data_IF_447464003668
#
_entry.id   IF_447464003668
#
_cell.length_a   1.000
_cell.length_b   1.000
_cell.length_c   1.000
_cell.angle_alpha   90.00
_cell.angle_beta   90.00
_cell.angle_gamma   90.00
#
_symmetry.space_group_name_H-M   'P 1'
#
loop_
_entity.id
_entity.type
_entity.pdbx_description
1 polymer ?
#
# COMPACT_ATOMS: atom_id res chain seq x y z
N UNK A 1 -17.12 1.34 -6.98
CA UNK A 1 -15.99 2.18 -6.05
C UNK A 1 -15.22 1.21 -5.10
N UNK A 2 -13.77 1.32 -4.89
CA UNK A 2 -13.44 0.69 -4.02
C UNK A 2 -14.08 0.47 -2.30
N UNK A 3 -14.78 -0.62 -1.48
CA UNK A 3 -15.24 -0.39 -0.47
C UNK A 3 -16.21 0.28 0.47
N UNK A 4 -17.22 1.15 -0.48
CA UNK A 4 -17.58 2.33 -0.18
C UNK A 4 -16.88 3.89 0.41
N UNK A 5 -15.45 3.48 0.09
CA UNK A 5 -14.54 4.90 0.27
C UNK A 5 -14.58 5.48 -0.52
N UNK A 6 -14.57 6.61 -0.58
CA UNK A 6 -14.04 7.67 -1.77
C UNK A 6 -12.64 7.91 -2.14
N UNK A 7 -12.21 7.87 -3.30
CA UNK A 7 -10.79 7.94 -3.66
C UNK A 7 -10.19 9.22 -2.90
N UNK A 8 -8.85 8.89 -2.11
CA UNK A 8 -8.22 9.79 -1.32
C UNK A 8 -8.09 10.56 -2.40
N UNK A 9 -7.70 12.25 -2.08
CA UNK A 9 -7.09 13.57 -2.59
C UNK A 9 -6.08 13.73 -2.26
N UNK A 10 -4.94 13.57 -3.49
CA UNK A 10 -3.55 14.52 -3.58
C UNK A 10 -3.81 15.97 -3.79
N UNK A 11 -3.17 16.94 -3.45
CA UNK A 11 -2.47 18.11 -3.52
C UNK A 11 -0.92 18.25 -3.14
N UNK A 12 -0.19 18.70 -4.19
CA UNK A 12 1.23 18.82 -4.14
C UNK A 12 1.56 20.51 -4.27
N UNK A 13 2.38 20.94 -3.53
CA UNK A 13 2.85 22.56 -3.40
C UNK A 13 4.58 22.20 -3.49
N UNK A 14 5.03 23.02 -4.96
CA UNK A 14 6.52 22.95 -5.04
C UNK A 14 7.01 24.50 -3.86
N UNK A 15 7.53 23.75 -3.25
CA UNK A 15 8.59 24.81 -2.12
C UNK A 15 9.75 25.62 -2.73
N UNK A 16 10.38 26.34 -2.41
CA UNK A 16 11.22 27.34 -2.49
C UNK A 16 12.71 26.70 -2.57
N UNK A 17 12.49 25.67 -1.87
CA UNK A 17 13.95 24.94 -1.99
C UNK A 17 13.98 23.73 -3.07
N UNK A 18 13.94 23.95 -4.15
CA UNK A 18 12.96 23.03 -5.51
C UNK A 18 12.56 21.33 -5.05
N UNK A 19 12.00 21.35 -4.34
CA UNK A 19 11.18 20.24 -3.39
C UNK A 19 9.46 20.50 -3.49
N UNK A 20 8.95 19.11 -3.56
CA UNK A 20 7.54 19.21 -3.23
C UNK A 20 7.22 18.72 -1.91
N UNK A 21 5.94 19.17 -1.69
CA UNK A 21 5.82 18.96 -0.43
C UNK A 21 3.95 18.66 -0.57
N UNK A 22 3.14 16.62 -0.33
CA UNK A 22 1.78 16.37 -0.94
C UNK A 22 1.59 16.46 0.31
N UNK A 23 -0.12 16.47 0.50
CA UNK A 23 -0.97 16.62 1.26
C UNK A 23 -1.60 15.76 0.51
N UNK A 24 -2.41 14.67 1.24
CA UNK A 24 -3.42 13.38 0.80
C UNK A 24 -4.94 13.36 1.91
N UNK A 25 -6.03 13.43 1.53
CA UNK A 25 -7.04 13.88 2.29
C UNK A 25 -7.78 12.49 1.94
N UNK A 26 -7.92 11.88 2.76
CA UNK A 26 -8.81 10.71 3.17
C UNK A 26 -9.51 10.36 4.38
N UNK A 27 -10.56 10.27 4.21
CA UNK A 27 -11.44 10.26 5.31
C UNK A 27 -12.12 11.51 5.85
N UNK A 28 -11.63 12.29 5.42
CA UNK A 28 -12.21 13.90 6.22
C UNK A 28 -10.42 14.45 7.35
N UNK A 29 -9.49 13.55 7.28
CA UNK A 29 -8.56 13.57 7.15
C UNK A 29 -7.35 14.20 6.89
N UNK A 30 -6.70 15.04 6.92
CA UNK A 30 -5.49 15.29 5.55
C UNK A 30 -3.73 14.64 6.67
N UNK A 31 -2.88 14.05 6.01
CA UNK A 31 -1.73 13.66 5.89
C UNK A 31 -0.61 14.36 4.77
N UNK A 32 -0.15 15.18 5.50
CA UNK A 32 1.75 15.67 5.18
C UNK A 32 2.64 15.31 4.64
N UNK A 33 2.96 14.38 3.95
CA UNK A 33 4.19 13.81 3.41
C UNK A 33 5.69 14.81 3.48
N UNK A 34 6.59 14.21 3.54
CA UNK A 34 8.06 14.99 3.63
C UNK A 34 8.34 15.66 2.42
N UNK A 35 8.68 16.86 2.16
CA UNK A 35 9.74 17.32 1.28
C UNK A 35 10.33 16.99 0.17
N UNK A 36 9.97 16.43 -0.98
CA UNK A 36 10.83 15.32 -1.71
C UNK A 36 10.95 16.50 -3.27
N UNK A 37 12.12 15.65 -3.49
CA UNK A 37 12.67 16.14 -5.05
C UNK A 37 11.92 16.00 -6.05
N UNK A 38 10.76 15.43 -6.38
CA UNK A 38 9.99 14.61 -7.34
C UNK A 38 8.70 14.55 -6.68
N UNK A 39 7.65 15.18 -7.51
CA UNK A 39 5.86 15.39 -7.06
C UNK A 39 5.53 13.75 -6.29
N UNK A 40 5.70 12.95 -7.48
CA UNK A 40 5.32 11.81 -7.08
C UNK A 40 6.14 11.01 -5.79
N UNK A 41 6.91 11.10 -5.78
CA UNK A 41 7.74 10.90 -4.41
C UNK A 41 7.31 11.11 -3.03
N UNK A 42 6.67 12.97 -3.37
CA UNK A 42 6.21 13.22 -1.92
C UNK A 42 4.75 13.29 -1.71
N UNK A 43 4.07 12.73 -2.83
CA UNK A 43 2.63 11.77 -2.68
C UNK A 43 2.50 10.84 -2.12
N UNK A 44 3.72 9.51 -2.44
CA UNK A 44 3.72 8.39 -1.74
C UNK A 44 4.11 8.46 -0.25
N UNK A 45 5.39 9.67 -0.16
CA UNK A 45 5.43 10.03 1.35
C UNK A 45 4.43 10.39 2.04
N UNK A 46 3.48 10.95 1.73
CA UNK A 46 2.00 11.44 2.16
C UNK A 46 1.18 10.15 2.61
N UNK A 47 1.10 9.42 1.31
CA UNK A 47 0.80 8.16 1.44
C UNK A 47 0.74 7.13 2.28
N UNK A 48 2.28 6.81 2.36
CA UNK A 48 2.63 6.19 3.71
C UNK A 48 2.44 7.03 5.32
N UNK A 49 2.00 7.93 5.54
CA UNK A 49 1.89 8.39 7.13
C UNK A 49 0.17 8.17 6.88
N UNK A 50 -0.47 8.29 5.71
CA UNK A 50 -2.10 8.07 5.86
C UNK A 50 -1.91 6.69 6.15
N UNK A 51 -1.42 5.40 5.21
CA UNK A 51 -1.56 3.95 5.64
C UNK A 51 -1.25 3.76 7.32
N UNK A 52 0.10 4.26 7.79
CA UNK A 52 0.44 4.19 8.77
C UNK A 52 -0.47 4.60 10.18
N UNK A 53 -1.24 5.75 10.25
CA UNK A 53 -2.20 5.77 11.24
C UNK A 53 -3.54 4.77 11.17
N UNK A 54 -4.10 4.66 9.65
CA UNK A 54 -4.88 3.45 9.28
C UNK A 54 -5.00 2.41 9.81
N UNK A 55 -3.44 1.97 9.75
CA UNK A 55 -3.24 0.33 10.26
C UNK A 55 -3.03 0.41 11.26
N UNK A 56 -2.25 1.42 12.38
CA UNK A 56 -2.57 1.61 13.84
C UNK A 56 -3.55 1.94 14.25
N UNK A 57 -4.72 2.05 13.63
CA UNK A 57 -6.14 1.82 13.98
C UNK A 57 -6.88 0.57 14.08
N UNK A 58 -6.27 0.08 12.93
CA UNK A 58 -6.78 -1.05 12.77
C UNK A 58 -6.26 -2.34 13.43
N UNK A 59 -5.53 -2.44 14.53
CA UNK A 59 -4.53 -2.81 15.48
C UNK A 59 -5.58 -3.31 16.62
N UNK A 60 -6.59 -2.41 16.96
CA UNK A 60 -8.01 -3.07 17.81
C UNK A 60 -9.01 -3.50 17.81
N UNK A 61 -8.69 -4.28 16.52
CA UNK A 61 -9.70 -5.24 15.90
C UNK A 61 -9.00 -6.55 15.26
N UNK A 62 -8.21 -6.92 16.04
CA UNK A 62 -7.84 -8.46 16.12
C UNK A 62 -7.58 -9.21 17.35
N UNK A 63 -8.79 -9.51 18.01
CA UNK A 63 -8.57 -10.63 18.68
C UNK A 63 -9.13 -11.99 18.29
N UNK A 64 -7.65 -12.91 18.83
CA UNK A 64 -7.64 -14.25 18.78
C UNK A 64 -7.13 -14.85 17.45
N UNK A 65 -5.88 -15.70 17.69
CA UNK A 65 -5.53 -17.10 17.03
C UNK A 65 -5.24 -17.12 15.76
N UNK A 66 -3.35 -16.79 15.52
CA UNK A 66 -3.24 -18.55 14.88
C UNK A 66 -1.80 -18.21 15.39
N UNK A 67 -0.64 -19.16 15.63
CA UNK A 67 0.88 -19.32 15.88
C UNK A 67 0.70 -20.32 14.67
N UNK A 68 0.89 -19.85 13.67
CA UNK A 68 1.45 -20.62 12.39
C UNK A 68 1.80 -19.73 10.94
N UNK A 69 3.26 -19.77 11.16
CA UNK A 69 3.82 -19.69 9.62
C UNK A 69 3.06 -20.00 8.63
N UNK A 70 2.81 -19.29 7.81
CA UNK A 70 2.26 -20.03 6.24
C UNK A 70 3.50 -20.51 5.66
N UNK A 71 3.74 -21.96 5.68
CA UNK A 71 4.91 -22.66 4.90
C UNK A 71 4.59 -22.84 3.48
N UNK A 72 5.18 -21.85 3.14
CA UNK A 72 4.74 -21.15 1.35
C UNK A 72 5.54 -21.98 0.63
N UNK A 73 6.15 -23.17 0.69
CA UNK A 73 7.10 -23.72 0.04
C UNK A 73 5.93 -25.19 -0.63
N UNK A 74 4.81 -25.60 -0.28
CA UNK A 74 4.21 -26.84 -1.09
C UNK A 74 3.12 -26.00 -2.21
N UNK A 75 2.90 -24.44 -2.05
CA UNK A 75 2.39 -24.19 -2.84
C UNK A 75 2.97 -23.69 -3.91
N UNK A 76 3.78 -23.43 -4.08
CA UNK A 76 5.10 -22.89 -5.27
C UNK A 76 5.52 -24.14 -5.89
N UNK A 77 5.62 -25.23 -5.46
CA UNK A 77 5.76 -26.56 -5.94
C UNK A 77 4.88 -26.55 -7.62
N UNK A 78 3.29 -26.76 -7.14
CA UNK A 78 2.18 -26.69 -7.76
C UNK A 78 2.36 -25.93 -8.70
N UNK A 79 2.49 -25.09 -8.86
CA UNK A 79 2.93 -23.71 -9.76
C UNK A 79 3.45 -24.29 -10.56
N UNK A 80 4.72 -24.31 -10.00
CA UNK A 80 6.13 -25.20 -11.49
C UNK A 80 5.70 -26.24 -11.88
N UNK A 81 5.37 -27.00 -11.56
CA UNK A 81 5.11 -28.55 -12.07
C UNK A 81 4.16 -28.76 -13.05
N UNK A 82 3.93 -27.94 -13.98
CA UNK A 82 2.68 -28.44 -14.84
C UNK A 82 3.56 -28.03 -16.30
N UNK A 83 4.62 -28.44 -16.75
CA UNK A 83 4.80 -28.84 -17.78
C UNK A 83 4.59 -29.76 -18.69
N UNK A 84 3.62 -29.27 -19.19
CA UNK A 84 2.96 -29.54 -20.70
C UNK A 84 3.71 -30.77 -21.22
N UNK A 85 3.54 -32.20 -21.61
CA UNK A 85 3.61 -33.34 -21.79
C UNK A 85 3.22 -32.80 -23.36
N UNK A 86 3.53 -32.69 -24.55
CA UNK A 86 3.59 -32.96 -25.52
C UNK A 86 3.57 -34.32 -26.05
N UNK A 87 2.39 -34.21 -26.53
CA UNK A 87 2.02 -36.13 -27.34
C UNK A 87 1.70 -34.97 -28.86
N UNK A 88 2.83 -35.48 -29.75
CA UNK A 88 2.63 -35.17 -31.19
C UNK A 88 3.66 -36.30 -31.60
N UNK A 89 2.27 -37.11 -31.57
CA UNK A 89 2.39 -38.42 -33.38
C UNK A 89 3.77 -39.53 -33.22
#
# INVERSE_FOLDING_TARGET
MRAGHSPPKYKTKHLKTNEFRALVEFKGMQFVGKPKRNKQLAERDAAVEALAWLTHTSDNSRDEDDNTPPDVTDNMLKLLGKRRRSKGR
#
